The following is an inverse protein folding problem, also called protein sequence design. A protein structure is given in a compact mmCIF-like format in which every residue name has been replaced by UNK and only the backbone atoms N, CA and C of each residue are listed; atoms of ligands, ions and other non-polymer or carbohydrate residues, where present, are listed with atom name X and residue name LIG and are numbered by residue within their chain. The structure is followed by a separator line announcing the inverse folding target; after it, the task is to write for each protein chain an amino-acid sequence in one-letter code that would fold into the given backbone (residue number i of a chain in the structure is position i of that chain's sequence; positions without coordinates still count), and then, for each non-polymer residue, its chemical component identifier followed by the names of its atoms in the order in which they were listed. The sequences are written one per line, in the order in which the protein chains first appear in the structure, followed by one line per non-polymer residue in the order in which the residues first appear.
data_IF_543276499531
#
_entry.id   IF_543276499531
#
_cell.length_a   1.000
_cell.length_b   1.000
_cell.length_c   1.000
_cell.angle_alpha   90.00
_cell.angle_beta   90.00
_cell.angle_gamma   90.00
#
_symmetry.space_group_name_H-M   'P 1'
#
loop_
_entity.id
_entity.type
_entity.pdbx_description
1 polymer ?
#
# COMPACT_ATOMS: atom_id res chain seq x y z
N UNK A 1 40.23 -27.88 15.73
CA UNK A 1 40.49 -26.90 15.26
C UNK A 1 40.09 -25.71 16.22
N UNK A 2 41.66 -24.91 15.59
CA UNK A 2 41.75 -23.53 16.96
C UNK A 2 40.04 -22.87 16.79
N UNK A 3 39.99 -22.12 17.90
CA UNK A 3 38.79 -21.40 18.49
C UNK A 3 39.18 -20.54 17.71
N UNK A 4 38.04 -19.68 16.56
CA UNK A 4 38.00 -18.64 15.71
C UNK A 4 37.31 -18.09 16.87
N UNK A 5 38.04 -16.53 17.58
CA UNK A 5 37.71 -15.38 18.16
C UNK A 5 36.88 -14.46 16.86
N UNK A 6 35.52 -14.42 17.10
CA UNK A 6 35.01 -13.69 16.38
C UNK A 6 34.86 -12.22 16.69
N UNK A 7 35.13 -10.72 16.05
CA UNK A 7 34.78 -9.54 15.99
C UNK A 7 33.54 -9.70 16.24
N UNK A 8 32.83 -8.28 17.48
CA UNK A 8 32.03 -8.04 17.07
C UNK A 8 31.39 -6.99 15.96
N UNK A 9 31.93 -7.02 14.57
CA UNK A 9 32.06 -6.57 13.54
C UNK A 9 31.60 -8.02 12.58
N UNK A 10 31.95 -8.79 12.78
CA UNK A 10 31.49 -9.94 12.22
C UNK A 10 30.26 -10.67 12.38
N UNK A 11 29.22 -10.46 13.32
CA UNK A 11 28.56 -10.36 14.07
C UNK A 11 27.41 -9.23 13.33
N UNK A 12 28.09 -8.39 13.52
CA UNK A 12 27.57 -7.50 12.79
C UNK A 12 26.85 -7.16 11.01
N UNK A 13 27.79 -7.99 10.07
CA UNK A 13 27.71 -8.65 9.14
C UNK A 13 26.24 -8.89 8.69
N UNK A 14 25.77 -10.16 9.62
CA UNK A 14 24.15 -10.71 9.91
C UNK A 14 23.31 -9.73 10.01
N UNK A 15 23.17 -8.60 10.76
CA UNK A 15 22.67 -7.79 10.78
C UNK A 15 22.03 -7.36 10.02
N UNK A 16 23.33 -6.50 8.88
CA UNK A 16 23.04 -6.38 8.12
C UNK A 16 22.95 -6.45 6.78
N UNK A 17 23.14 -7.54 6.75
CA UNK A 17 22.29 -8.31 5.01
C UNK A 17 21.04 -8.61 5.62
N UNK A 18 20.23 -8.90 6.62
CA UNK A 18 19.47 -8.84 7.14
C UNK A 18 18.16 -7.46 7.16
N UNK A 19 18.47 -6.75 7.12
CA UNK A 19 18.21 -4.90 6.89
C UNK A 19 18.04 -4.84 5.67
N UNK A 20 19.35 -4.90 5.03
CA UNK A 20 19.49 -4.93 3.27
C UNK A 20 18.06 -5.65 2.46
N UNK A 21 18.45 -7.00 3.09
CA UNK A 21 17.15 -7.83 2.66
C UNK A 21 15.81 -7.74 2.82
N UNK A 22 15.75 -6.90 4.25
CA UNK A 22 14.26 -6.41 4.70
C UNK A 22 14.14 -5.25 3.83
N UNK A 23 14.55 -4.55 3.41
CA UNK A 23 14.44 -3.33 3.04
C UNK A 23 14.46 -3.64 1.54
N UNK A 24 14.66 -4.59 0.84
CA UNK A 24 14.86 -4.90 -0.54
C UNK A 24 13.33 -5.79 -0.78
N UNK A 25 13.07 -6.54 0.56
CA UNK A 25 11.55 -7.58 0.11
C UNK A 25 10.24 -6.21 0.44
N UNK A 26 10.75 -4.94 1.30
CA UNK A 26 9.78 -3.72 1.53
C UNK A 26 9.41 -2.99 0.62
N UNK A 27 10.84 -2.96 -0.54
CA UNK A 27 10.28 -2.04 -1.86
C UNK A 27 9.81 -2.92 -2.59
N UNK A 28 10.00 -4.00 -2.76
CA UNK A 28 9.44 -5.05 -3.97
C UNK A 28 7.82 -4.96 -3.28
N UNK A 29 7.33 -5.24 -1.96
CA UNK A 29 5.99 -5.34 -1.45
C UNK A 29 5.61 -4.39 -1.81
N UNK A 30 6.22 -2.55 -1.61
CA UNK A 30 5.58 -1.73 -2.17
C UNK A 30 5.54 -1.23 -3.40
N UNK A 31 5.81 -1.78 -4.12
CA UNK A 31 6.35 -1.18 -5.68
C UNK A 31 5.79 -2.56 -6.40
N UNK A 32 5.57 -4.17 -6.31
CA UNK A 32 5.43 -5.01 -7.42
C UNK A 32 3.91 -4.90 -7.08
N UNK A 33 3.72 -4.98 -5.51
CA UNK A 33 2.47 -5.59 -5.56
C UNK A 33 1.21 -4.17 -5.52
N UNK A 34 1.79 -2.79 -5.15
CA UNK A 34 1.17 -1.47 -5.82
C UNK A 34 1.12 -1.60 -7.14
N UNK A 35 1.82 -1.39 -8.00
CA UNK A 35 2.24 -1.39 -8.89
C UNK A 35 1.47 -2.21 -10.02
N UNK A 36 1.93 -3.87 -9.47
CA UNK A 36 1.69 -5.32 -10.16
C UNK A 36 0.38 -5.67 -10.44
N UNK A 37 0.11 -5.74 -8.71
CA UNK A 37 -0.64 -6.54 -8.94
C UNK A 37 -2.44 -6.03 -8.27
N UNK A 38 -2.18 -4.83 -8.52
CA UNK A 38 -4.06 -3.83 -8.27
C UNK A 38 -4.40 -4.41 -10.14
N UNK A 39 -5.83 -4.89 -10.05
CA UNK A 39 -6.73 -5.28 -11.17
C UNK A 39 -7.63 -3.95 -11.14
N UNK A 40 -7.98 -3.74 -12.42
CA UNK A 40 -9.13 -2.45 -12.38
C UNK A 40 -10.12 -2.69 -11.29
N UNK A 41 -9.99 -3.90 -11.42
CA UNK A 41 -11.74 -3.80 -10.53
C UNK A 41 -11.33 -3.73 -9.12
N UNK A 42 -9.84 -3.66 -8.72
CA UNK A 42 -9.91 -4.02 -7.02
C UNK A 42 -10.30 -2.59 -6.28
N UNK A 43 -10.76 -3.06 -5.38
CA UNK A 43 -10.89 -1.31 -3.93
C UNK A 43 -9.71 -0.16 -4.00
N UNK A 44 -9.80 0.71 -4.01
CA UNK A 44 -8.06 1.83 -4.10
C UNK A 44 -7.89 1.61 -2.83
N UNK A 45 -6.68 1.49 -3.11
CA UNK A 45 -5.35 0.88 -2.16
C UNK A 45 -5.37 2.30 -0.78
N UNK A 46 -5.12 2.00 -0.14
CA UNK A 46 -4.73 3.32 0.85
C UNK A 46 -3.57 4.03 0.57
N UNK A 47 -2.34 3.89 -0.21
CA UNK A 47 -1.47 4.00 -0.96
C UNK A 47 -1.85 4.78 -2.13
N UNK A 48 -2.89 4.86 -2.89
CA UNK A 48 -3.09 5.41 -4.05
C UNK A 48 -4.29 6.15 -3.79
N UNK A 49 -4.80 6.15 -2.35
CA UNK A 49 -5.96 7.55 -1.43
C UNK A 49 -4.40 8.40 -1.17
N UNK A 50 -3.75 8.04 -0.60
CA UNK A 50 -2.83 9.03 0.15
C UNK A 50 -1.90 9.64 -0.64
N UNK A 51 -1.41 8.91 -1.78
CA UNK A 51 -1.08 9.71 -3.16
C UNK A 51 -1.73 11.09 -3.42
N UNK A 52 -3.28 10.71 -3.54
CA UNK A 52 -4.20 11.23 -3.78
C UNK A 52 -4.54 12.32 -3.17
N UNK A 53 -4.71 12.63 -1.69
CA UNK A 53 -4.49 13.82 -1.08
C UNK A 53 -3.29 14.18 -1.26
N UNK A 54 -2.07 13.59 -1.90
CA UNK A 54 -1.16 14.27 -2.04
C UNK A 54 -0.49 14.92 -3.33
N UNK A 55 -1.47 14.95 -3.96
CA UNK A 55 -1.30 14.88 -5.51
C UNK A 55 -0.40 14.41 -6.52
N UNK A 56 0.22 13.24 -6.01
CA UNK A 56 0.97 12.49 -6.78
C UNK A 56 0.66 11.10 -6.89
N UNK A 57 1.10 10.50 -7.81
CA UNK A 57 0.76 9.03 -8.53
C UNK A 57 1.49 8.25 -7.41
N UNK A 58 1.18 7.24 -6.52
CA UNK A 58 1.78 6.41 -6.40
C UNK A 58 1.11 4.63 -6.28
N UNK A 59 0.50 4.62 -7.47
CA UNK A 59 -0.18 3.54 -8.31
C UNK A 59 -0.38 3.58 -9.74
N UNK A 60 -0.50 2.51 -10.54
CA UNK A 60 -0.76 2.46 -11.48
C UNK A 60 -1.75 3.19 -12.19
N UNK A 61 -2.84 3.51 -11.50
CA UNK A 61 -4.24 4.41 -11.85
C UNK A 61 -3.76 5.68 -11.61
N UNK A 62 -4.45 6.24 -12.36
CA UNK A 62 -4.77 8.08 -12.80
C UNK A 62 -5.21 8.65 -12.01
N UNK A 63 -4.37 9.69 -11.27
CA UNK A 63 -5.68 10.70 -10.34
C UNK A 63 -7.12 10.59 -10.64
N UNK A 64 -7.50 10.81 -12.15
CA UNK A 64 -8.88 11.31 -12.62
C UNK A 64 -9.26 10.18 -12.24
N UNK A 65 -9.19 9.11 -12.28
CA UNK A 65 -9.90 7.84 -12.50
C UNK A 65 -9.96 7.73 -10.69
N UNK A 66 -8.76 7.86 -10.07
CA UNK A 66 -9.20 7.53 -8.85
C UNK A 66 -10.30 8.69 -7.97
N UNK A 67 -10.05 9.81 -8.55
CA UNK A 67 -11.37 10.82 -8.24
C UNK A 67 -12.76 10.34 -8.45
N UNK A 68 -12.69 9.61 -9.41
CA UNK A 68 -14.23 9.40 -10.40
C UNK A 68 -14.74 8.18 -9.59
N UNK A 69 -13.67 7.19 -9.54
CA UNK A 69 -14.07 6.00 -8.17
C UNK A 69 -14.78 6.64 -6.77
N UNK A 70 -13.98 7.65 -6.04
CA UNK A 70 -14.07 7.84 -4.67
C UNK A 70 -16.08 8.86 -4.84
N UNK A 71 -15.94 9.47 -5.66
CA UNK A 71 -17.33 10.05 -6.16
C UNK A 71 -18.56 9.13 -6.32
N UNK A 72 -18.06 7.58 -6.45
CA UNK A 72 -19.18 6.93 -7.20
C UNK A 72 -19.08 5.96 -5.52
N UNK A 73 -18.42 5.57 -5.15
CA UNK A 73 -18.70 5.43 -3.81
C UNK A 73 -19.22 6.22 -2.79
N UNK A 74 -19.18 7.42 -3.16
CA UNK A 74 -20.22 8.29 -1.80
C UNK A 74 -21.44 8.45 -2.53
N UNK A 75 -21.63 8.52 -3.91
CA UNK A 75 -22.80 8.54 -4.06
C UNK A 75 -23.86 6.80 -3.69
N UNK A 76 -23.11 5.79 -3.64
CA UNK A 76 -23.51 4.92 -3.41
C UNK A 76 -24.10 4.89 -1.48
N UNK A 77 -22.91 5.54 -1.13
CA UNK A 77 -23.71 5.42 0.87
C UNK A 77 -24.32 6.47 0.41
N UNK A 78 -24.37 7.02 0.04
CA UNK A 78 -25.46 8.27 -0.12
C UNK A 78 -27.12 7.67 0.18
N UNK A 79 -27.14 7.58 -1.22
CA UNK A 79 -27.86 6.31 -1.73
C UNK A 79 -28.70 4.99 -0.43
N UNK A 80 -27.46 4.39 -0.29
CA UNK A 80 -27.58 3.57 0.96
C UNK A 80 -28.20 4.20 2.28
N UNK A 81 -27.74 5.57 2.62
CA UNK A 81 -28.00 6.37 3.94
C UNK A 81 -29.59 6.83 3.77
N UNK A 82 -29.81 6.96 2.82
CA UNK A 82 -31.77 7.94 2.48
C UNK A 82 -31.99 6.16 2.22
N UNK A 83 -31.79 5.23 2.11
CA UNK A 83 -32.56 4.08 1.92
C UNK A 83 -33.15 4.25 3.32
N UNK A 84 -31.94 3.68 4.06
CA UNK A 84 -32.17 3.23 5.65
C UNK A 84 -32.93 3.83 6.06
N UNK A 85 -32.73 5.56 6.43
CA UNK A 85 -33.75 6.74 6.80
C UNK A 85 -35.42 6.44 6.58
N UNK A 86 -35.16 6.21 5.16
CA UNK A 86 -36.75 5.82 5.02
C UNK A 86 -37.52 4.16 5.36
N UNK A 87 -36.47 3.63 5.86
CA UNK A 87 -37.39 2.42 6.55
C UNK A 87 -37.55 2.68 8.02
N UNK A 88 -37.25 3.35 8.63
CA UNK A 88 -37.51 3.65 9.61
C UNK A 88 -38.63 4.85 10.09
N UNK A 89 -39.12 5.19 9.03
CA UNK A 89 -40.55 5.79 9.18
C UNK A 89 -41.83 4.68 8.55
#
# INVERSE_FOLDING_TARGET
MPIQEFSALDYMGVVVCAVVFGLILLVISVTCLNWCFILPDDELTKMELMGHKRRRRWGPRRLSYIEHHIKLRQEDDDAILSKARSAIH
#
